data_IF_834039571366
#
_entry.id   IF_834039571366
#
_cell.length_a   1.000
_cell.length_b   1.000
_cell.length_c   1.000
_cell.angle_alpha   90.00
_cell.angle_beta   90.00
_cell.angle_gamma   90.00
#
_symmetry.space_group_name_H-M   'P 1'
#
loop_
_entity.id
_entity.type
_entity.pdbx_description
1 polymer ?
#
# COMPACT_ATOMS: atom_id res chain seq x y z
N UNK A 1 19.36 -19.19 -10.49
CA UNK A 1 18.29 -18.73 -10.08
C UNK A 1 17.73 -18.04 -9.10
N UNK A 2 17.35 -17.12 -8.84
CA UNK A 2 16.77 -16.32 -7.85
C UNK A 2 15.31 -16.10 -7.86
N UNK A 3 14.55 -16.92 -7.01
CA UNK A 3 13.23 -16.89 -6.97
C UNK A 3 12.51 -15.30 -6.27
N UNK A 4 11.79 -14.98 -7.03
CA UNK A 4 11.35 -13.79 -6.50
C UNK A 4 10.21 -14.49 -5.13
N UNK A 5 10.15 -13.53 -4.28
CA UNK A 5 8.96 -13.74 -3.15
C UNK A 5 8.40 -12.09 -3.38
N UNK A 6 6.71 -12.70 -2.97
CA UNK A 6 5.71 -11.97 -2.85
C UNK A 6 6.18 -11.01 -1.26
N UNK A 7 6.63 -9.84 -1.54
CA UNK A 7 6.69 -8.80 -0.17
C UNK A 7 5.49 -7.95 0.33
N UNK A 8 4.89 -7.90 -0.45
CA UNK A 8 3.10 -7.03 -0.93
C UNK A 8 2.52 -7.18 -1.55
N UNK A 9 1.16 -7.45 -0.83
CA UNK A 9 -0.05 -8.10 -1.88
C UNK A 9 -0.65 -9.87 -1.97
N UNK A 10 -1.29 -9.65 -2.89
CA UNK A 10 -1.35 -11.16 -3.19
C UNK A 10 -1.81 -11.61 -4.53
N UNK A 11 -1.23 -12.33 -5.19
CA UNK A 11 -1.34 -12.60 -7.03
C UNK A 11 -2.61 -12.91 -6.84
N UNK A 12 -3.01 -12.24 -8.14
CA UNK A 12 -4.25 -12.43 -8.39
C UNK A 12 -5.29 -11.79 -8.27
N UNK A 13 -5.33 -11.10 -6.61
CA UNK A 13 -6.62 -10.49 -6.46
C UNK A 13 -6.28 -9.41 -5.83
N UNK A 14 -6.95 -8.23 -6.60
CA UNK A 14 -7.10 -6.69 -5.93
C UNK A 14 -8.00 -6.60 -4.91
N UNK A 15 -7.81 -5.72 -3.98
CA UNK A 15 -8.88 -5.59 -2.85
C UNK A 15 -8.68 -4.82 -1.65
N UNK A 16 -9.31 -4.57 -0.77
CA UNK A 16 -9.26 -3.21 0.35
C UNK A 16 -8.78 -4.13 1.29
N UNK A 17 -8.36 -5.56 1.87
CA UNK A 17 -7.98 -6.56 3.09
C UNK A 17 -6.52 -5.60 2.61
N UNK A 18 -5.80 -5.62 3.64
CA UNK A 18 -4.41 -5.17 4.75
C UNK A 18 -3.54 -6.51 3.62
N UNK A 19 -3.48 -7.45 3.47
CA UNK A 19 -2.92 -8.16 2.73
C UNK A 19 -3.39 -7.84 0.76
N UNK A 20 -3.93 -7.18 0.57
CA UNK A 20 -4.45 -6.82 -0.59
C UNK A 20 -3.79 -5.17 -0.91
N UNK A 21 -3.75 -5.15 -2.33
CA UNK A 21 -3.55 -3.85 -3.27
C UNK A 21 -4.86 -3.52 -3.79
N UNK A 22 -5.11 -2.37 -3.81
CA UNK A 22 -6.00 -2.15 -5.11
C UNK A 22 -5.31 -0.89 -5.94
N UNK A 23 -4.85 -0.91 -7.16
CA UNK A 23 -4.23 -0.09 -7.96
C UNK A 23 -3.60 0.67 -7.55
N UNK A 24 -2.31 0.04 -6.78
CA UNK A 24 -0.84 0.98 -6.34
C UNK A 24 -0.41 1.58 -7.27
N UNK A 25 0.06 3.30 -6.98
CA UNK A 25 0.59 3.80 -8.03
C UNK A 25 2.02 4.03 -8.02
N UNK A 26 2.46 4.05 -6.45
CA UNK A 26 3.42 4.83 -6.40
C UNK A 26 4.22 3.69 -4.93
N UNK A 27 5.67 3.07 -4.64
CA UNK A 27 6.38 2.62 -3.83
C UNK A 27 7.13 3.20 -2.94
N UNK A 28 7.82 3.37 -2.19
CA UNK A 28 9.13 3.93 -1.46
C UNK A 28 9.41 2.94 -0.75
N UNK A 29 10.80 2.61 -0.35
CA UNK A 29 11.39 1.89 0.38
C UNK A 29 12.86 2.57 1.24
N UNK A 30 12.11 2.53 2.83
CA UNK A 30 13.38 3.35 3.44
C UNK A 30 14.58 2.36 3.96
N UNK A 31 15.75 2.98 4.61
CA UNK A 31 16.78 2.72 5.12
C UNK A 31 16.84 0.86 5.81
N UNK A 32 15.41 1.09 6.45
CA UNK A 32 14.83 -0.27 7.14
C UNK A 32 14.54 -1.78 6.53
N UNK A 33 14.40 -0.79 5.41
CA UNK A 33 13.78 -1.82 4.56
C UNK A 33 11.91 -2.12 4.78
N UNK A 34 11.36 -1.12 5.15
CA UNK A 34 10.33 -1.04 5.15
C UNK A 34 9.45 -0.22 3.91
N UNK A 35 8.45 -1.29 2.81
CA UNK A 35 7.96 -0.08 1.76
C UNK A 35 6.62 0.62 2.49
N UNK A 36 6.65 2.14 1.60
CA UNK A 36 5.34 2.03 1.62
C UNK A 36 4.40 2.47 0.08
N UNK A 37 3.51 2.01 0.23
CA UNK A 37 2.48 1.95 -1.08
C UNK A 37 1.57 2.58 -0.99
N UNK A 38 1.61 3.87 -2.36
CA UNK A 38 0.27 4.66 -1.96
C UNK A 38 -0.43 3.27 -3.03
N UNK A 39 -1.74 3.19 -2.38
CA UNK A 39 -2.47 2.19 -2.68
C UNK A 39 -3.93 3.06 -3.34
N UNK A 40 -4.23 3.60 -4.33
CA UNK A 40 -4.78 4.61 -4.53
C UNK A 40 -6.29 4.34 -4.68
N UNK A 41 -6.94 3.24 -5.26
CA UNK A 41 -8.30 2.97 -4.97
C UNK A 41 -9.02 2.71 -3.99
N UNK A 42 -7.62 2.58 -2.72
CA UNK A 42 -8.36 2.19 -1.17
C UNK A 42 -7.85 3.42 -0.76
N UNK A 43 -7.77 4.55 -1.21
CA UNK A 43 -7.34 6.18 -0.53
C UNK A 43 -6.27 5.43 0.52
N UNK A 44 -5.25 5.19 0.48
CA UNK A 44 -4.29 4.76 1.64
C UNK A 44 -2.93 4.46 1.57
N UNK A 45 -1.81 4.76 2.16
CA UNK A 45 -0.56 4.44 1.92
C UNK A 45 -0.55 3.27 3.18
N UNK A 46 -0.22 2.02 2.68
CA UNK A 46 0.17 0.99 3.50
C UNK A 46 1.75 0.80 3.78
N UNK A 47 1.71 0.62 5.27
CA UNK A 47 3.57 0.32 5.14
C UNK A 47 3.54 -1.02 5.53
N UNK A 48 4.43 -2.01 4.89
CA UNK A 48 5.00 -3.27 4.61
C UNK A 48 6.51 -3.43 5.52
N UNK A 49 6.30 -4.42 6.07
CA UNK A 49 8.21 -4.55 6.40
C UNK A 49 8.16 -5.99 5.93
N UNK A 50 9.63 -6.10 5.53
CA UNK A 50 9.88 -7.77 5.01
C UNK A 50 9.46 -8.91 5.53
N UNK A 51 9.10 -9.37 5.02
CA UNK A 51 8.47 -11.05 5.38
C UNK A 51 7.07 -10.53 6.36
N UNK A 52 6.68 -9.60 6.67
CA UNK A 52 5.49 -9.53 7.16
C UNK A 52 4.32 -9.37 5.86
N UNK A 53 3.28 -10.54 6.44
CA UNK A 53 2.51 -10.62 5.09
C UNK A 53 1.34 -9.73 5.82
N UNK A 54 0.95 -8.46 6.56
CA UNK A 54 0.06 -7.98 6.90
C UNK A 54 0.95 -6.35 6.51
N UNK A 55 -0.29 -5.49 5.79
CA UNK A 55 0.07 -3.56 5.58
C UNK A 55 -0.51 -3.51 7.08
N UNK A 56 -0.21 -2.32 7.21
CA UNK A 56 -1.07 -1.10 8.20
C UNK A 56 -1.18 0.33 7.30
N UNK A 57 -2.29 0.73 7.47
CA UNK A 57 -2.25 1.99 7.25
C UNK A 57 -1.69 3.02 8.00
N UNK A 58 -0.73 3.95 7.55
CA UNK A 58 0.25 5.09 7.90
C UNK A 58 -0.57 6.25 7.34
N UNK A 59 -1.42 6.39 6.54
CA UNK A 59 -1.92 7.61 6.35
C UNK A 59 -3.44 7.22 5.68
N UNK A 60 -4.43 8.07 5.58
CA UNK A 60 -5.89 8.14 4.74
C UNK A 60 -6.64 6.54 5.24
N UNK A 61 -7.20 6.02 4.62
CA UNK A 61 -8.12 4.97 4.52
C UNK A 61 -9.79 5.25 4.43
N UNK A 62 -9.89 6.83 4.89
CA UNK A 62 -11.37 7.13 4.64
C UNK A 62 -12.04 7.80 3.31
N UNK A 63 -11.35 7.45 2.36
CA UNK A 63 -12.02 7.86 1.29
C UNK A 63 -11.01 9.06 0.68
N UNK A 64 -11.10 9.53 -0.74
CA UNK A 64 -10.92 10.77 -0.99
C UNK A 64 -11.36 11.70 -0.44
N UNK A 65 -10.30 13.49 -0.17
CA UNK A 65 -10.45 14.11 0.51
C UNK A 65 -9.99 15.04 1.26
N UNK A 66 -9.45 16.37 1.79
CA UNK A 66 -9.07 16.62 2.36
C UNK A 66 -8.72 17.26 4.17
N UNK A 67 -9.44 16.52 4.29
CA UNK A 67 -9.43 15.86 5.97
C UNK A 67 -8.37 15.19 6.52
N UNK A 68 -7.98 15.48 7.71
CA UNK A 68 -6.17 14.91 8.02
C UNK A 68 -6.68 13.63 8.05
N UNK A 69 -7.27 12.55 7.62
CA UNK A 69 -7.46 11.43 7.88
C UNK A 69 -7.63 10.83 6.29
N UNK A 70 -8.15 11.45 5.34
CA UNK A 70 -8.53 11.26 4.17
C UNK A 70 -7.26 11.43 3.20
N UNK A 71 -6.97 10.47 1.88
CA UNK A 71 -6.32 11.23 0.86
C UNK A 71 -6.79 11.56 -0.59
N UNK A 72 -7.01 12.86 -1.03
CA UNK A 72 -6.90 13.28 -2.29
C UNK A 72 -6.12 11.90 -3.45
N UNK A 73 -6.19 11.25 -4.15
CA UNK A 73 -5.35 11.27 -5.04
C UNK A 73 -6.09 12.39 -6.54
N UNK A 74 -4.68 13.05 -6.73
CA UNK A 74 -4.84 13.69 -8.51
C UNK A 74 -4.15 12.93 -9.10
N UNK A 75 -5.13 12.51 -10.06
CA UNK A 75 -4.01 11.70 -11.20
C UNK A 75 -3.81 12.87 -12.02
N UNK A 76 -2.20 13.22 -11.52
CA UNK A 76 -1.39 14.31 -12.51
C UNK A 76 -0.15 13.23 -13.10
#
# INVERSE_FOLDING_TARGET
TTTGITIAGVTGSAGGAYSQLYNPYAIYVDSNRAMFILDTTNYRVLKWQFGVPLGYVVAGGNGAGAALTQITTSYA
#
